data_IF_862196934236
#
_entry.id   IF_862196934236
#
_cell.length_a   1.000
_cell.length_b   1.000
_cell.length_c   1.000
_cell.angle_alpha   90.00
_cell.angle_beta   90.00
_cell.angle_gamma   90.00
#
_symmetry.space_group_name_H-M   'P 1'
#
loop_
_entity.id
_entity.type
_entity.pdbx_description
1 polymer ?
#
# COMPACT_ATOMS: atom_id res chain seq x y z
N UNK A 1 21.58 28.88 6.13
CA UNK A 1 20.39 27.77 6.29
C UNK A 1 19.58 27.53 7.71
N UNK A 2 18.24 28.33 8.21
CA UNK A 2 17.74 28.16 9.06
C UNK A 2 17.49 26.71 9.79
N UNK A 3 18.46 26.07 10.06
CA UNK A 3 17.41 24.31 10.34
C UNK A 3 16.89 24.51 11.70
N UNK A 4 15.91 23.70 11.57
CA UNK A 4 14.26 23.48 12.03
C UNK A 4 14.32 22.33 12.81
N UNK A 5 15.67 21.99 13.65
CA UNK A 5 15.89 20.80 13.98
C UNK A 5 15.37 20.54 15.78
N UNK A 6 14.27 19.81 15.88
CA UNK A 6 14.10 19.86 17.43
C UNK A 6 12.45 20.62 17.32
N UNK A 7 12.18 21.07 16.52
CA UNK A 7 10.24 21.73 16.53
C UNK A 7 9.28 21.07 15.36
N UNK A 8 8.20 21.01 15.64
CA UNK A 8 6.93 20.71 14.83
C UNK A 8 6.41 21.91 14.07
N UNK A 9 6.35 21.52 12.79
CA UNK A 9 5.17 22.46 12.15
C UNK A 9 3.91 21.99 12.43
N UNK A 10 3.01 23.24 12.50
CA UNK A 10 2.17 23.57 13.02
C UNK A 10 1.25 23.92 11.83
N UNK A 11 1.57 25.06 11.28
CA UNK A 11 0.36 25.55 10.16
C UNK A 11 1.26 25.76 8.97
N UNK A 12 0.52 26.22 7.91
CA UNK A 12 1.21 26.79 6.99
C UNK A 12 0.59 28.03 6.26
N UNK A 13 1.79 28.65 5.95
CA UNK A 13 1.73 30.15 5.67
C UNK A 13 0.91 30.35 4.46
N UNK A 14 0.22 31.35 4.03
CA UNK A 14 -0.35 31.12 2.92
C UNK A 14 -0.27 32.84 2.45
N UNK A 15 -0.04 33.11 1.00
CA UNK A 15 -0.73 34.62 1.02
C UNK A 15 -2.36 35.28 0.89
N UNK A 16 -2.15 36.09 1.45
CA UNK A 16 -3.71 36.44 1.51
C UNK A 16 -4.68 36.62 0.01
N UNK A 17 -3.56 37.37 -1.03
CA UNK A 17 -4.16 37.62 -2.34
C UNK A 17 -4.05 36.42 -3.51
N UNK A 18 -2.61 35.90 -3.21
CA UNK A 18 -3.19 34.69 -3.98
C UNK A 18 -3.06 32.90 -3.42
N UNK A 19 -3.42 33.04 -2.56
CA UNK A 19 -3.24 31.37 -1.70
C UNK A 19 -2.13 30.91 -1.92
N UNK A 20 -1.47 31.32 -2.50
CA UNK A 20 0.04 30.53 -2.68
C UNK A 20 0.50 30.84 -1.57
N UNK A 21 1.18 29.21 -0.84
CA UNK A 21 1.93 28.81 -0.22
C UNK A 21 3.09 29.95 0.52
N UNK A 22 3.67 30.32 1.08
CA UNK A 22 4.76 30.79 1.66
C UNK A 22 6.21 30.31 2.70
N UNK A 23 5.54 29.25 3.34
CA UNK A 23 5.86 28.34 4.53
C UNK A 23 5.26 27.85 5.58
N UNK A 24 5.99 27.91 6.19
CA UNK A 24 5.67 27.61 7.54
C UNK A 24 5.31 27.55 8.96
N UNK A 25 4.47 27.78 9.84
CA UNK A 25 4.84 28.30 11.16
C UNK A 25 4.99 27.15 11.92
N UNK A 26 6.12 26.86 12.64
CA UNK A 26 7.17 25.60 13.52
C UNK A 26 6.69 26.07 15.41
N UNK A 27 5.93 25.33 16.05
CA UNK A 27 5.91 24.82 17.29
C UNK A 27 6.88 24.41 17.74
N UNK A 28 7.51 25.27 19.00
CA UNK A 28 9.00 24.96 19.43
C UNK A 28 8.60 23.75 20.60
N UNK A 29 9.51 22.51 20.73
CA UNK A 29 9.45 21.53 21.87
C UNK A 29 8.90 21.63 23.29
N UNK A 30 10.19 23.29 23.67
CA UNK A 30 9.68 23.56 24.57
C UNK A 30 8.64 24.98 24.94
N UNK A 31 7.86 24.60 25.67
CA UNK A 31 6.75 25.66 26.00
C UNK A 31 6.47 27.31 25.97
N UNK A 32 8.16 27.35 26.45
CA UNK A 32 8.63 28.76 26.74
C UNK A 32 9.36 29.82 25.56
N UNK A 33 8.98 28.64 24.38
CA UNK A 33 9.47 29.75 23.17
C UNK A 33 8.72 29.90 22.30
N UNK A 34 8.92 30.94 21.68
CA UNK A 34 7.38 31.82 20.69
C UNK A 34 7.67 30.41 19.25
N UNK A 35 6.37 30.50 18.46
CA UNK A 35 6.25 30.14 17.44
C UNK A 35 7.36 31.08 16.37
N UNK A 36 7.96 29.97 15.65
CA UNK A 36 9.15 30.86 14.62
C UNK A 36 8.09 30.74 13.17
N UNK A 37 8.29 31.64 11.95
CA UNK A 37 8.19 31.29 10.77
C UNK A 37 8.97 31.29 9.94
N UNK A 38 8.87 30.12 9.08
CA UNK A 38 10.39 29.58 8.10
C UNK A 38 9.36 30.08 6.91
N UNK A 39 10.04 30.61 5.94
CA UNK A 39 9.39 31.71 4.59
C UNK A 39 10.50 30.52 3.57
N UNK A 40 9.91 29.86 2.76
CA UNK A 40 10.80 29.46 1.97
C UNK A 40 9.70 29.69 0.16
N UNK A 41 10.16 29.33 -0.96
CA UNK A 41 9.94 29.58 -1.78
C UNK A 41 9.07 28.08 -2.71
N UNK A 42 9.42 27.16 -1.45
CA UNK A 42 8.58 25.85 -2.03
C UNK A 42 8.81 25.46 -0.82
N UNK A 43 7.68 25.02 -0.39
CA UNK A 43 7.37 24.03 0.93
C UNK A 43 7.02 22.27 0.44
N UNK A 44 8.19 21.08 0.88
CA UNK A 44 7.73 20.07 1.14
C UNK A 44 7.01 19.66 1.76
N UNK A 45 5.80 18.76 1.82
CA UNK A 45 4.75 18.32 2.52
C UNK A 45 5.09 16.68 2.65
N UNK A 46 5.53 15.94 3.64
CA UNK A 46 6.01 14.83 3.64
C UNK A 46 5.82 13.99 5.54
N UNK A 47 4.75 14.24 6.02
CA UNK A 47 4.38 13.92 7.17
C UNK A 47 3.87 12.39 7.21
N UNK A 48 3.29 11.84 6.33
CA UNK A 48 3.11 10.42 6.49
C UNK A 48 1.61 10.17 6.34
N UNK A 49 1.40 9.08 6.76
CA UNK A 49 -0.22 8.31 6.37
C UNK A 49 -1.22 9.35 7.06
N UNK A 50 -0.88 10.00 8.21
CA UNK A 50 -1.84 10.71 9.11
C UNK A 50 -1.22 12.40 9.14
N UNK A 51 -1.23 12.77 7.73
CA UNK A 51 -0.76 14.26 7.41
C UNK A 51 -2.04 14.89 7.69
N UNK A 52 -1.79 15.80 8.61
CA UNK A 52 -2.19 17.14 8.65
C UNK A 52 -2.90 18.20 8.10
N UNK A 53 -1.83 18.28 7.05
CA UNK A 53 -2.06 19.26 5.67
C UNK A 53 -2.93 18.66 4.85
N UNK A 54 -2.87 17.11 4.80
CA UNK A 54 -3.68 16.63 3.43
C UNK A 54 -4.97 17.22 3.09
N UNK A 55 -5.90 17.50 4.34
CA UNK A 55 -7.14 17.78 4.17
C UNK A 55 -7.28 19.15 3.13
N UNK A 56 -6.50 20.38 2.99
CA UNK A 56 -6.45 21.17 3.05
C UNK A 56 -5.80 21.51 1.51
N UNK A 57 -5.50 20.28 0.79
CA UNK A 57 -4.67 20.37 -0.56
C UNK A 57 -5.45 19.17 -1.37
N UNK A 58 -5.91 18.74 -0.66
CA UNK A 58 -6.42 16.75 -1.30
C UNK A 58 -7.84 16.57 -0.80
N UNK A 59 -8.62 16.65 -1.74
CA UNK A 59 -10.50 16.38 -1.04
C UNK A 59 -10.46 15.17 -1.48
N UNK A 60 -9.72 14.34 -1.72
CA UNK A 60 -9.73 12.12 -1.81
C UNK A 60 -10.04 11.76 -0.82
N UNK A 61 -11.13 11.06 -0.57
CA UNK A 61 -11.33 10.44 0.89
C UNK A 61 -10.56 9.74 0.92
N UNK A 62 -10.16 9.00 2.13
CA UNK A 62 -9.28 7.97 2.72
C UNK A 62 -10.13 6.61 3.02
N UNK A 63 -9.90 5.91 2.29
CA UNK A 63 -10.61 4.39 2.50
C UNK A 63 -9.69 3.34 3.49
N UNK A 64 -10.65 2.91 4.51
CA UNK A 64 -9.96 2.60 5.32
C UNK A 64 -10.60 0.44 4.89
N UNK A 65 -10.12 -0.25 4.45
CA UNK A 65 -10.62 -1.46 4.40
C UNK A 65 -10.38 -2.57 5.82
N UNK A 66 -9.22 -2.30 6.09
CA UNK A 66 -8.44 -3.61 7.30
C UNK A 66 -7.48 -2.43 8.06
N UNK A 67 -7.31 -3.02 9.40
CA UNK A 67 -6.18 -2.97 9.76
C UNK A 67 -4.72 -4.31 10.21
N UNK A 68 -3.47 -3.62 9.98
CA UNK A 68 -2.84 -4.33 10.21
C UNK A 68 -2.38 -4.53 11.87
N UNK A 69 -2.37 -6.04 12.36
CA UNK A 69 -2.06 -5.81 13.51
C UNK A 69 -0.80 -6.76 14.00
N UNK A 70 0.14 -5.89 14.39
CA UNK A 70 1.40 -6.35 14.35
C UNK A 70 2.04 -6.24 15.75
N UNK A 71 3.11 -7.84 15.97
CA UNK A 71 3.56 -7.82 16.88
C UNK A 71 5.03 -8.64 16.93
N UNK A 72 6.18 -9.12 17.66
CA UNK A 72 7.66 -9.26 17.19
C UNK A 72 7.68 -10.60 18.21
N UNK A 73 7.92 -11.96 17.07
CA UNK A 73 8.08 -12.65 17.36
C UNK A 73 10.32 -13.13 17.75
N UNK A 74 10.50 -13.18 18.92
CA UNK A 74 11.51 -13.97 19.18
C UNK A 74 12.20 -15.47 18.62
N UNK A 75 13.48 -15.20 18.43
CA UNK A 75 13.72 -16.79 18.09
C UNK A 75 13.61 -17.54 17.44
N UNK A 76 12.50 -17.09 15.98
CA UNK A 76 11.78 -18.12 15.49
C UNK A 76 12.53 -18.02 13.82
N UNK A 77 12.70 -19.30 13.67
CA UNK A 77 12.63 -20.10 12.36
C UNK A 77 11.87 -20.39 11.31
N UNK A 78 11.90 -19.41 10.81
CA UNK A 78 10.74 -19.10 9.56
C UNK A 78 11.04 -20.42 7.92
N UNK A 79 10.25 -20.82 7.96
CA UNK A 79 10.24 -22.11 6.80
C UNK A 79 11.75 -22.10 5.61
N UNK A 80 11.58 -20.81 5.21
CA UNK A 80 12.85 -21.01 4.35
C UNK A 80 13.58 -19.17 5.18
N UNK A 81 14.94 -19.70 4.94
CA UNK A 81 15.93 -18.46 5.32
C UNK A 81 15.90 -17.36 3.98
N UNK A 82 15.99 -16.00 4.86
CA UNK A 82 15.97 -15.24 3.88
C UNK A 82 14.90 -14.88 3.31
N UNK A 83 14.03 -15.32 3.46
CA UNK A 83 12.31 -15.38 2.62
C UNK A 83 11.67 -14.66 3.50
N UNK A 84 10.47 -14.11 3.45
CA UNK A 84 9.29 -13.43 3.97
C UNK A 84 8.26 -14.67 3.41
N UNK A 85 7.46 -14.57 4.72
CA UNK A 85 6.57 -15.69 4.69
C UNK A 85 5.29 -15.08 4.31
N UNK A 86 4.29 -15.68 3.48
CA UNK A 86 2.76 -15.08 3.39
C UNK A 86 2.03 -16.19 4.14
N UNK A 87 1.48 -16.33 4.25
CA UNK A 87 0.39 -17.05 4.79
C UNK A 87 -1.11 -16.52 3.77
N UNK A 88 -1.53 -17.39 3.12
CA UNK A 88 -3.22 -17.23 2.53
C UNK A 88 -4.03 -18.58 2.41
N UNK A 89 -5.09 -17.77 3.43
CA UNK A 89 -6.05 -19.02 3.64
C UNK A 89 -7.66 -18.42 3.91
N UNK A 90 -8.29 -19.23 4.72
CA UNK A 90 -9.54 -18.57 4.88
C UNK A 90 -10.07 -17.62 5.58
N UNK A 91 -8.50 -17.21 6.31
CA UNK A 91 -8.83 -15.99 7.28
C UNK A 91 -8.12 -15.06 6.28
N UNK A 92 -8.13 -13.63 6.53
CA UNK A 92 -6.96 -12.49 5.95
C UNK A 92 -5.46 -12.87 5.64
N UNK A 93 -4.98 -12.06 5.31
CA UNK A 93 -3.35 -12.34 4.72
C UNK A 93 -2.83 -11.85 5.79
N UNK A 94 -1.55 -13.39 6.37
CA UNK A 94 -0.51 -12.84 7.81
C UNK A 94 0.48 -12.72 6.69
N UNK A 95 1.43 -11.93 7.00
CA UNK A 95 2.84 -11.68 6.75
C UNK A 95 3.86 -11.75 8.04
N UNK A 96 4.90 -12.49 7.60
CA UNK A 96 6.10 -12.54 8.49
C UNK A 96 7.51 -12.52 7.80
N UNK A 97 7.75 -11.61 8.54
CA UNK A 97 9.53 -11.49 7.77
C UNK A 97 10.37 -11.10 9.19
N UNK A 98 11.58 -11.36 9.08
CA UNK A 98 12.74 -11.24 9.67
C UNK A 98 13.10 -9.66 9.61
N UNK A 99 13.61 -9.14 10.54
CA UNK A 99 13.91 -7.87 10.78
C UNK A 99 14.97 -7.34 11.28
N UNK A 100 15.84 -8.33 12.01
CA UNK A 100 16.85 -8.40 12.89
C UNK A 100 17.79 -9.61 13.02
N UNK A 101 18.53 -10.07 13.71
CA UNK A 101 19.10 -11.37 14.36
C UNK A 101 18.16 -12.07 14.67
N UNK A 102 17.18 -11.77 15.70
CA UNK A 102 16.58 -12.27 16.98
C UNK A 102 15.31 -12.41 16.32
N UNK A 103 14.84 -10.91 15.70
CA UNK A 103 13.37 -10.75 15.54
C UNK A 103 12.71 -10.49 13.92
N UNK A 104 11.73 -11.67 14.41
CA UNK A 104 10.53 -11.49 13.33
C UNK A 104 9.06 -10.71 13.89
N UNK A 105 9.11 -10.20 12.71
CA UNK A 105 7.83 -8.90 12.59
C UNK A 105 6.49 -10.17 11.99
N UNK A 106 5.49 -9.91 12.94
CA UNK A 106 4.21 -10.39 12.55
C UNK A 106 3.12 -9.30 12.31
N UNK A 107 2.69 -9.45 10.69
CA UNK A 107 1.68 -8.82 10.51
C UNK A 107 0.36 -9.58 10.58
N UNK A 108 -0.70 -9.01 10.79
CA UNK A 108 -2.21 -10.21 10.82
C UNK A 108 -2.80 -8.81 9.99
N UNK A 109 -3.32 -9.51 8.93
CA UNK A 109 -4.90 -8.15 8.39
C UNK A 109 -5.99 -8.81 8.71
N UNK A 110 -6.91 -7.59 9.21
CA UNK A 110 -7.94 -7.73 10.10
C UNK A 110 -9.08 -6.82 9.58
N UNK A 111 -9.65 -7.82 8.60
CA UNK A 111 -11.19 -7.02 7.67
C UNK A 111 -11.99 -6.19 9.03
N UNK A 112 -12.83 -5.27 7.93
CA UNK A 112 -14.02 -4.45 9.05
C UNK A 112 -13.54 -3.88 10.61
N UNK A 113 -14.36 -4.39 11.58
CA UNK A 113 -13.75 -3.83 12.85
C UNK A 113 -13.13 -4.64 13.29
N UNK A 114 -11.95 -3.42 13.82
CA UNK A 114 -11.01 -4.28 14.83
C UNK A 114 -11.53 -4.70 15.94
N UNK A 115 -11.24 -6.06 16.63
CA UNK A 115 -11.59 -6.34 18.19
C UNK A 115 -10.86 -5.86 18.52
N UNK A 116 -11.24 -5.57 20.17
CA UNK A 116 -10.89 -4.72 21.08
C UNK A 116 -9.69 -5.13 21.75
N UNK A 117 -8.22 -4.27 21.83
CA UNK A 117 -7.67 -4.44 22.38
C UNK A 117 -7.35 -4.71 23.91
N UNK A 118 -7.94 -3.79 24.21
CA UNK A 118 -8.42 -3.56 26.04
C UNK A 118 -8.92 -4.17 26.69
N UNK A 119 -9.78 -5.06 26.41
CA UNK A 119 -10.17 -6.14 27.06
C UNK A 119 -9.75 -7.74 26.55
N UNK A 120 -8.61 -7.86 25.65
CA UNK A 120 -8.36 -9.05 24.98
C UNK A 120 -8.85 -9.82 24.04
N UNK A 121 -9.84 -9.46 23.72
CA UNK A 121 -10.62 -9.86 22.33
C UNK A 121 -10.11 -9.82 21.39
N UNK A 122 -9.03 -8.88 20.85
CA UNK A 122 -7.90 -9.34 19.90
C UNK A 122 -7.05 -10.00 20.30
N UNK A 123 -6.70 -10.59 21.25
CA UNK A 123 -5.91 -11.89 21.75
C UNK A 123 -6.30 -12.91 21.28
N UNK A 124 -7.66 -13.19 21.83
CA UNK A 124 -8.57 -14.47 21.72
C UNK A 124 -8.94 -14.74 20.10
N UNK A 125 -9.34 -13.97 19.67
CA UNK A 125 -9.65 -13.45 18.58
C UNK A 125 -7.85 -14.15 17.53
N UNK A 126 -7.19 -13.60 17.56
CA UNK A 126 -6.07 -14.34 16.82
C UNK A 126 -5.52 -15.89 17.11
N UNK A 127 -5.85 -16.08 18.61
CA UNK A 127 -5.39 -17.50 19.54
C UNK A 127 -6.30 -18.30 18.41
N UNK A 128 -7.78 -18.07 18.45
CA UNK A 128 -8.46 -18.93 18.12
C UNK A 128 -8.71 -18.86 16.16
N UNK A 129 -8.56 -17.90 15.86
CA UNK A 129 -9.57 -17.82 14.48
C UNK A 129 -7.40 -18.03 13.25
N UNK A 130 -6.33 -17.45 13.64
CA UNK A 130 -5.25 -17.22 13.35
C UNK A 130 -3.95 -18.22 13.61
N UNK A 131 -3.57 -18.49 14.97
CA UNK A 131 -3.28 -19.51 15.05
C UNK A 131 -2.97 -21.09 14.40
N UNK A 132 -4.60 -21.48 14.45
CA UNK A 132 -4.49 -23.10 14.07
C UNK A 132 -4.17 -23.18 12.30
N UNK A 133 -4.24 -21.56 11.76
CA UNK A 133 -3.66 -21.58 10.17
C UNK A 133 -2.02 -20.99 9.37
N UNK A 134 -1.01 -20.95 11.19
CA UNK A 134 0.17 -20.81 10.92
C UNK A 134 0.75 -21.74 10.79
N UNK A 135 1.91 -22.13 10.05
CA UNK A 135 2.52 -23.30 9.93
C UNK A 135 3.23 -23.87 11.59
N UNK A 136 2.92 -25.06 11.61
CA UNK A 136 3.51 -25.97 12.56
C UNK A 136 4.88 -25.56 13.00
N UNK A 137 5.91 -25.38 12.32
CA UNK A 137 7.29 -24.73 12.89
C UNK A 137 6.99 -23.54 13.39
N UNK A 138 6.50 -22.83 13.35
CA UNK A 138 6.38 -21.29 13.74
C UNK A 138 5.16 -20.88 14.85
N UNK A 139 4.11 -22.00 14.85
CA UNK A 139 3.40 -21.86 16.08
C UNK A 139 3.80 -21.54 17.19
N UNK A 140 4.85 -22.13 17.51
CA UNK A 140 5.21 -22.53 19.36
C UNK A 140 5.54 -20.86 19.50
N UNK A 141 6.70 -20.12 18.89
CA UNK A 141 7.51 -19.00 19.22
C UNK A 141 5.79 -17.50 19.00
N UNK A 142 5.56 -18.20 17.59
CA UNK A 142 4.15 -17.02 17.59
C UNK A 142 2.83 -16.87 18.71
N UNK A 143 2.28 -18.12 19.27
CA UNK A 143 2.00 -18.41 20.59
C UNK A 143 2.46 -17.42 21.70
N UNK A 144 3.74 -17.64 22.04
CA UNK A 144 5.06 -17.27 22.98
C UNK A 144 4.91 -15.70 23.28
N UNK A 145 4.85 -15.42 21.52
CA UNK A 145 4.91 -13.78 21.60
C UNK A 145 3.77 -12.96 21.93
N UNK A 146 2.59 -13.80 21.34
CA UNK A 146 1.20 -13.37 21.22
C UNK A 146 0.71 -13.32 23.01
N UNK A 147 1.23 -14.05 24.16
CA UNK A 147 0.95 -13.67 25.08
C UNK A 147 2.41 -12.86 25.88
N UNK A 148 3.42 -12.22 25.26
CA UNK A 148 4.44 -11.39 25.76
C UNK A 148 3.61 -9.88 25.18
N UNK A 149 4.26 -9.72 23.90
CA UNK A 149 4.07 -9.09 23.18
C UNK A 149 3.00 -8.16 23.21
N UNK A 150 3.23 -6.47 23.40
CA UNK A 150 1.95 -5.62 23.06
C UNK A 150 1.67 -6.27 21.71
N UNK A 151 0.41 -5.91 21.41
CA UNK A 151 -0.48 -5.94 19.77
C UNK A 151 -0.33 -4.40 20.05
N UNK A 152 0.07 -4.06 18.80
CA UNK A 152 -0.27 -2.66 17.87
C UNK A 152 -0.84 -2.97 16.41
N UNK A 153 -2.07 -2.23 16.18
CA UNK A 153 -2.41 -1.72 14.83
C UNK A 153 -2.18 -0.95 14.17
N UNK A 154 -2.55 -0.53 13.15
CA UNK A 154 -2.27 0.39 12.09
C UNK A 154 -3.78 0.17 11.07
N UNK A 155 -4.30 1.25 10.86
CA UNK A 155 -5.16 1.10 9.50
C UNK A 155 -4.62 1.11 8.71
N UNK A 156 -5.16 0.04 7.12
CA UNK A 156 -4.61 -0.21 5.81
C UNK A 156 -5.65 1.17 5.09
N UNK A 157 -5.08 1.66 4.54
CA UNK A 157 -5.29 2.76 4.22
C UNK A 157 -5.42 3.12 2.72
N UNK A 158 -6.34 3.39 1.74
CA UNK A 158 -5.93 3.81 0.24
C UNK A 158 -6.26 4.89 0.19
N UNK A 159 -5.33 5.90 -0.33
CA UNK A 159 -5.36 7.42 -1.14
C UNK A 159 -4.76 6.98 -2.44
N UNK A 160 -5.67 7.24 -3.74
CA UNK A 160 -5.62 7.52 -5.12
C UNK A 160 -4.71 8.84 -4.99
N UNK A 161 -3.52 8.53 -5.87
CA UNK A 161 -2.79 9.58 -5.91
C UNK A 161 -4.13 11.32 -6.95
N UNK A 162 -3.10 12.27 -6.66
CA UNK A 162 -3.62 13.41 -6.84
C UNK A 162 -2.84 14.24 -7.55
N UNK A 163 -3.56 15.56 -8.63
CA UNK A 163 -2.19 16.46 -9.12
C UNK A 163 -2.13 17.26 -7.79
N UNK A 164 -0.56 17.38 -8.32
CA UNK A 164 -0.78 18.77 -7.71
C UNK A 164 -0.35 20.00 -8.18
N UNK A 165 -1.64 20.64 -7.28
CA UNK A 165 -1.85 22.16 -8.29
C UNK A 165 -1.68 23.47 -7.39
N UNK A 166 -1.54 23.28 -6.16
CA UNK A 166 -0.91 24.23 -4.76
C UNK A 166 0.43 24.58 -5.44
N UNK A 167 0.36 26.21 -5.34
CA UNK A 167 1.58 27.13 -5.88
C UNK A 167 2.61 27.29 -4.43
N UNK A 168 3.85 27.03 -4.26
CA UNK A 168 4.33 26.86 -3.52
C UNK A 168 4.73 26.07 -2.65
N UNK A 169 3.74 24.85 -3.21
CA UNK A 169 3.90 23.73 -2.05
C UNK A 169 4.08 22.33 -2.53
N UNK A 170 4.50 21.02 -2.35
CA UNK A 170 4.31 19.76 -3.24
C UNK A 170 4.20 18.40 -2.06
N UNK A 171 3.08 17.87 -1.87
CA UNK A 171 2.65 16.93 -1.31
C UNK A 171 3.72 15.89 -2.17
N UNK A 172 4.16 14.86 -0.71
CA UNK A 172 5.02 13.36 -1.26
C UNK A 172 4.09 12.40 -0.37
N UNK A 173 4.84 11.40 -0.88
CA UNK A 173 4.60 10.20 -0.06
C UNK A 173 2.87 9.55 0.68
N UNK A 174 3.12 9.26 1.55
CA UNK A 174 1.94 8.53 1.99
C UNK A 174 0.68 9.74 2.47
N UNK A 175 1.35 11.24 2.87
CA UNK A 175 0.45 12.16 2.75
C UNK A 175 -0.11 12.27 1.38
N UNK A 176 0.27 12.32 0.16
CA UNK A 176 -0.05 12.31 -1.04
C UNK A 176 -1.10 11.11 -1.51
N UNK A 177 -0.15 9.68 -1.52
CA UNK A 177 -0.63 8.63 -1.92
C UNK A 177 -0.60 7.36 -1.26
N UNK A 178 -1.56 6.68 -0.65
CA UNK A 178 -1.56 5.24 0.05
C UNK A 178 -2.47 4.34 -0.75
N UNK A 179 -1.55 2.90 -0.45
CA UNK A 179 -2.03 1.75 -1.31
C UNK A 179 -2.08 0.71 0.38
N UNK A 180 -2.35 -0.33 0.26
CA UNK A 180 -2.50 -1.31 1.08
C UNK A 180 -1.43 -1.92 1.09
N UNK A 181 -0.52 -2.19 2.56
CA UNK A 181 0.78 -2.52 2.81
C UNK A 181 0.90 -3.74 2.70
N UNK A 182 0.05 -4.93 2.10
CA UNK A 182 0.25 -5.76 1.99
C UNK A 182 1.57 -6.57 1.25
N UNK A 183 2.18 -5.57 0.17
CA UNK A 183 3.12 -5.50 -0.89
C UNK A 183 4.43 -5.11 -0.41
N UNK A 184 3.94 -3.88 0.75
CA UNK A 184 5.62 -3.28 1.45
C UNK A 184 6.15 -2.10 0.42
N UNK A 185 5.25 -1.67 -0.65
CA UNK A 185 5.77 -0.85 -2.01
C UNK A 185 5.63 0.31 -2.01
N UNK A 186 5.07 0.97 -0.63
CA UNK A 186 5.22 2.44 -0.28
C UNK A 186 6.38 2.81 0.11
N UNK A 187 7.38 2.93 0.56
CA UNK A 187 8.92 3.48 0.34
C UNK A 187 9.80 2.94 -1.06
N UNK A 188 9.18 1.99 -1.76
CA UNK A 188 9.54 2.21 -2.76
C UNK A 188 8.71 3.03 -4.22
N UNK A 189 7.88 3.37 -3.54
CA UNK A 189 6.88 4.37 -4.61
C UNK A 189 7.85 5.56 -3.81
N UNK A 190 7.33 5.94 -2.52
CA UNK A 190 8.69 7.26 -1.99
C UNK A 190 10.15 7.40 -2.89
N UNK A 191 10.94 6.58 -2.59
CA UNK A 191 11.72 6.54 -3.21
C UNK A 191 11.98 7.29 -4.61
N UNK A 192 11.36 6.14 -5.33
CA UNK A 192 11.24 6.46 -6.87
C UNK A 192 10.53 7.60 -7.16
N UNK A 193 9.49 8.15 -6.24
CA UNK A 193 9.22 9.69 -6.48
C UNK A 193 9.76 10.91 -5.88
N UNK A 194 10.99 10.64 -5.28
CA UNK A 194 11.75 11.41 -4.51
C UNK A 194 13.06 11.68 -5.91
N UNK A 195 13.04 10.41 -6.34
CA UNK A 195 14.16 10.41 -7.51
C UNK A 195 13.39 11.04 -8.87
N UNK A 196 12.34 10.59 -8.80
CA UNK A 196 11.70 11.53 -10.29
C UNK A 196 11.71 13.34 -10.06
N UNK A 197 11.33 13.49 -8.69
CA UNK A 197 11.19 14.78 -8.18
C UNK A 197 12.43 15.60 -8.44
N UNK A 198 13.32 15.07 -7.95
CA UNK A 198 14.57 15.59 -7.86
C UNK A 198 15.48 16.20 -9.32
N UNK A 199 15.13 15.27 -10.74
CA UNK A 199 15.26 15.44 -12.24
C UNK A 199 14.44 16.87 -12.41
N UNK A 200 12.81 16.70 -12.29
CA UNK A 200 12.20 17.39 -12.54
C UNK A 200 12.27 19.14 -12.13
N UNK A 201 12.64 19.06 -10.99
CA UNK A 201 13.14 20.04 -9.93
C UNK A 201 14.62 20.48 -9.97
N UNK A 202 15.33 19.95 -11.20
CA UNK A 202 16.81 20.29 -10.92
C UNK A 202 17.09 21.26 -11.43
N UNK A 203 18.39 22.39 -11.61
CA UNK A 203 18.87 23.31 -11.98
C UNK A 203 18.09 23.96 -13.36
N UNK A 204 18.32 22.56 -14.26
CA UNK A 204 18.16 22.70 -15.44
C UNK A 204 16.89 23.15 -15.85
N UNK A 205 15.83 22.51 -15.26
CA UNK A 205 14.12 22.65 -15.32
C UNK A 205 13.82 23.80 -14.67
N UNK A 206 14.02 24.45 -13.31
CA UNK A 206 13.74 24.89 -12.79
C UNK A 206 14.66 25.77 -11.76
N UNK A 207 15.67 27.01 -12.48
CA UNK A 207 16.95 27.63 -11.52
C UNK A 207 16.12 28.76 -10.88
N UNK A 208 14.97 28.72 -11.13
CA UNK A 208 14.52 29.75 -9.49
C UNK A 208 12.98 29.07 -8.76
N UNK A 209 12.78 28.61 -7.89
CA UNK A 209 11.55 27.88 -7.15
C UNK A 209 10.61 29.06 -6.76
N UNK A 210 10.97 30.45 -6.71
CA UNK A 210 9.89 31.51 -7.20
C UNK A 210 8.77 31.30 -8.18
N UNK A 211 9.54 30.88 -8.77
CA UNK A 211 8.64 30.71 -10.78
C UNK A 211 7.65 29.46 -9.75
N UNK A 212 6.63 29.41 -9.51
CA UNK A 212 4.70 28.74 -9.07
C UNK A 212 4.84 28.10 -10.29
N UNK A 213 4.86 28.74 -11.99
CA UNK A 213 4.49 28.27 -12.66
C UNK A 213 5.23 26.94 -13.43
N UNK A 214 6.41 27.65 -13.61
CA UNK A 214 7.51 26.13 -13.55
C UNK A 214 7.27 25.18 -12.88
N UNK A 215 7.10 25.25 -11.48
CA UNK A 215 7.21 24.43 -10.70
C UNK A 215 5.88 23.43 -10.84
N UNK A 216 4.54 24.26 -11.36
CA UNK A 216 3.32 23.54 -11.51
C UNK A 216 3.10 22.70 -12.88
N UNK A 217 3.66 23.66 -13.79
CA UNK A 217 4.38 22.51 -15.00
C UNK A 217 5.04 21.13 -15.01
N UNK A 218 6.59 21.38 -14.09
CA UNK A 218 7.04 20.04 -13.81
C UNK A 218 5.96 18.87 -12.84
N UNK A 219 5.50 19.36 -12.33
CA UNK A 219 4.21 18.32 -11.54
C UNK A 219 3.46 17.88 -12.30
N UNK A 220 2.61 19.01 -13.27
CA UNK A 220 2.25 18.05 -14.49
C UNK A 220 2.88 16.64 -14.99
N UNK A 221 4.06 17.23 -15.18
CA UNK A 221 4.74 16.36 -15.77
C UNK A 221 5.17 14.93 -15.01
N UNK A 222 5.48 15.26 -13.27
CA UNK A 222 5.89 14.38 -12.15
C UNK A 222 4.39 13.31 -12.28
N UNK A 223 3.33 13.91 -12.35
CA UNK A 223 1.92 13.29 -12.30
C UNK A 223 1.69 12.13 -13.70
N UNK A 224 2.62 12.56 -14.73
CA UNK A 224 1.85 11.91 -15.57
C UNK A 224 3.69 10.09 -15.67
N UNK A 225 4.93 10.78 -15.38
CA UNK A 225 5.86 10.22 -15.40
C UNK A 225 5.50 9.13 -14.02
N UNK A 226 5.37 9.71 -13.49
CA UNK A 226 5.00 8.97 -11.99
C UNK A 226 4.66 7.02 -12.39
N UNK A 227 3.37 7.46 -12.98
CA UNK A 227 2.28 6.46 -13.50
C UNK A 227 3.21 5.01 -13.59
N UNK A 228 3.39 5.33 -15.14
CA UNK A 228 4.92 4.53 -15.72
C UNK A 228 6.00 4.30 -15.35
N UNK A 229 6.87 4.96 -13.97
CA UNK A 229 7.81 4.63 -13.55
C UNK A 229 7.73 3.50 -12.44
N UNK A 230 6.19 2.99 -12.28
CA UNK A 230 6.11 1.98 -11.36
C UNK A 230 4.95 2.52 -10.01
N UNK A 231 4.67 3.38 -9.92
CA UNK A 231 3.20 3.97 -8.82
C UNK A 231 2.11 2.84 -9.11
N UNK A 232 1.71 3.13 -10.61
CA UNK A 232 0.60 2.38 -11.15
C UNK A 232 0.50 0.72 -10.74
N UNK A 233 1.61 0.16 -11.22
CA UNK A 233 1.61 -1.23 -10.56
C UNK A 233 1.77 -1.35 -9.65
N UNK A 234 2.71 -0.77 -8.91
CA UNK A 234 2.53 -1.21 -6.98
C UNK A 234 1.13 -0.61 -6.51
N UNK A 235 0.29 0.50 -7.24
CA UNK A 235 -0.58 0.73 -6.06
C UNK A 235 -1.88 -0.52 -6.71
N UNK A 236 -2.00 -0.74 -7.86
CA UNK A 236 -3.07 -1.73 -8.30
C UNK A 236 -2.95 -2.94 -8.13
N UNK A 237 -1.56 -3.78 -7.77
CA UNK A 237 -1.22 -4.74 -7.64
C UNK A 237 -1.50 -4.93 -5.96
N UNK A 238 -1.29 -4.26 -5.08
CA UNK A 238 -1.23 -4.12 -3.20
C UNK A 238 -2.98 -4.31 -3.12
N UNK A 239 -3.80 -3.41 -3.95
CA UNK A 239 -5.35 -3.78 -3.94
C UNK A 239 -5.64 -4.75 -4.18
N UNK A 240 -5.37 -4.93 -5.50
CA UNK A 240 -6.15 -6.45 -6.67
C UNK A 240 -5.16 -7.45 -5.90
N UNK A 241 -4.07 -7.75 -4.99
CA UNK A 241 -4.04 -9.08 -3.77
C UNK A 241 -4.79 -8.95 -3.06
N UNK A 242 -4.69 -7.33 -1.93
CA UNK A 242 -5.81 -7.82 -1.09
C UNK A 242 -7.13 -8.29 -1.26
N UNK A 243 -7.93 -8.02 -2.35
CA UNK A 243 -8.96 -7.96 -2.76
C UNK A 243 -9.27 -9.39 -2.78
N UNK A 244 -7.63 -10.11 -3.31
CA UNK A 244 -8.20 -11.91 -3.74
C UNK A 244 -7.70 -12.20 -2.51
N UNK A 245 -6.79 -12.10 -1.92
CA UNK A 245 -6.68 -12.48 -0.95
C UNK A 245 -6.86 -12.71 0.80
N UNK A 246 -8.11 -11.14 0.83
CA UNK A 246 -8.99 -10.87 1.99
C UNK A 246 -10.23 -11.48 1.56
N UNK A 247 -10.56 -12.39 0.31
CA UNK A 247 -11.80 -12.73 0.29
C UNK A 247 -12.10 -14.25 1.41
N UNK A 248 -13.30 -13.61 2.23
CA UNK A 248 -13.82 -14.69 2.51
C UNK A 248 -15.21 -15.11 1.77
N UNK A 249 -16.24 -14.81 2.33
CA UNK A 249 -17.68 -15.37 1.64
C UNK A 249 -17.45 -15.55 -0.28
N UNK A 250 -17.11 -14.93 -1.22
CA UNK A 250 -17.01 -14.18 -2.47
C UNK A 250 -16.69 -15.36 -2.75
N UNK A 251 -17.66 -17.11 -3.40
CA UNK A 251 -16.76 -17.75 -4.16
C UNK A 251 -15.96 -17.51 -5.47
N UNK A 252 -15.98 -16.36 -6.20
CA UNK A 252 -15.23 -15.85 -7.59
C UNK A 252 -14.03 -15.39 -7.18
N UNK A 253 -13.99 -14.65 -6.02
CA UNK A 253 -12.82 -13.91 -5.31
C UNK A 253 -12.13 -15.40 -4.41
N UNK A 254 -12.55 -16.35 -4.09
CA UNK A 254 -11.74 -17.17 -3.66
C UNK A 254 -11.56 -18.41 -4.73
N UNK A 255 -12.20 -18.41 -6.10
CA UNK A 255 -11.48 -19.44 -7.19
C UNK A 255 -10.36 -18.66 -7.90
N UNK A 256 -10.43 -17.03 -7.76
CA UNK A 256 -9.34 -16.24 -8.34
C UNK A 256 -8.18 -16.15 -7.25
N UNK A 257 -8.08 -16.05 -5.98
CA UNK A 257 -7.14 -16.68 -4.93
C UNK A 257 -6.61 -18.01 -5.39
N UNK A 258 -7.51 -18.89 -5.10
CA UNK A 258 -6.69 -20.35 -5.47
C UNK A 258 -6.16 -20.69 -6.95
N UNK A 259 -7.09 -20.52 -8.23
CA UNK A 259 -5.90 -19.93 -9.10
C UNK A 259 -4.75 -18.90 -9.12
N UNK A 260 -4.41 -18.04 -8.16
CA UNK A 260 -3.71 -17.20 -8.09
C UNK A 260 -2.14 -17.84 -7.46
N UNK A 261 -2.46 -18.23 -6.58
CA UNK A 261 -1.66 -19.50 -5.65
C UNK A 261 -0.64 -20.72 -7.12
N UNK A 262 -1.64 -21.28 -7.33
CA UNK A 262 -1.70 -22.19 -8.34
C UNK A 262 -1.04 -21.62 -9.94
N UNK A 263 -0.89 -20.65 -9.89
CA UNK A 263 -0.32 -20.17 -11.34
C UNK A 263 0.92 -19.82 -10.62
N UNK A 264 1.12 -18.96 -9.26
CA UNK A 264 2.25 -19.08 -9.60
C UNK A 264 3.76 -20.83 -8.92
N UNK A 265 2.77 -21.59 -8.63
CA UNK A 265 3.51 -23.21 -8.96
C UNK A 265 3.91 -23.44 -10.34
N UNK A 266 3.39 -22.80 -11.22
CA UNK A 266 3.88 -23.24 -12.82
C UNK A 266 5.11 -22.78 -12.92
N UNK A 267 5.88 -21.85 -12.01
CA UNK A 267 7.09 -21.38 -12.13
C UNK A 267 7.51 -20.73 -13.55
N UNK A 268 9.05 -20.31 -14.03
CA UNK A 268 9.29 -19.66 -15.10
C UNK A 268 8.47 -18.11 -14.98
N UNK A 269 8.24 -17.33 -16.04
CA UNK A 269 7.41 -16.62 -16.39
C UNK A 269 6.01 -16.27 -15.34
N UNK A 270 5.57 -17.01 -15.20
CA UNK A 270 4.30 -16.92 -14.14
C UNK A 270 4.77 -16.75 -12.67
N UNK A 271 6.37 -16.79 -12.53
CA UNK A 271 6.28 -16.80 -10.97
C UNK A 271 7.43 -15.38 -11.02
N UNK A 272 7.97 -15.52 -11.99
CA UNK A 272 9.17 -14.32 -12.18
C UNK A 272 8.61 -12.59 -12.71
N UNK A 273 7.96 -12.80 -13.63
CA UNK A 273 7.22 -11.12 -13.79
C UNK A 273 6.18 -10.85 -12.56
N UNK A 274 5.33 -11.49 -11.76
CA UNK A 274 4.78 -11.09 -10.77
C UNK A 274 5.66 -10.39 -9.56
N UNK A 275 6.89 -11.52 -9.31
CA UNK A 275 7.11 -11.12 -8.68
C UNK A 275 8.42 -10.04 -8.64
N UNK A 276 8.63 -9.82 -10.08
CA UNK A 276 9.02 -8.28 -10.27
C UNK A 276 8.56 -7.31 -10.52
N UNK A 277 7.13 -7.13 -10.71
CA UNK A 277 5.94 -6.24 -10.71
C UNK A 277 5.86 -6.03 -8.87
N UNK A 278 6.06 -7.04 -8.55
CA UNK A 278 5.87 -6.64 -6.40
C UNK A 278 7.13 -6.00 -5.94
N UNK A 279 8.08 -6.56 -6.60
CA UNK A 279 9.88 -5.56 -6.27
C UNK A 279 9.38 -4.25 -7.00
N UNK A 280 8.58 -4.08 -7.91
CA UNK A 280 8.56 -2.46 -8.73
C UNK A 280 9.65 -2.69 -9.62
N UNK A 281 10.50 -3.78 -9.94
CA UNK A 281 11.77 -3.88 -11.27
C UNK A 281 10.88 -3.40 -12.26
N UNK A 282 9.59 -4.16 -12.91
CA UNK A 282 9.31 -4.00 -13.65
C UNK A 282 7.18 -3.71 -13.48
N UNK A 283 7.83 -1.90 -13.79
CA UNK A 283 6.75 -0.61 -13.99
C UNK A 283 6.26 -1.04 -15.15
N UNK A 284 5.55 -2.07 -15.42
CA UNK A 284 4.37 -2.51 -16.93
C UNK A 284 3.03 -2.80 -16.52
N UNK A 285 2.27 -1.56 -16.49
CA UNK A 285 1.11 -2.03 -16.23
C UNK A 285 -0.16 -3.13 -17.48
N UNK A 286 0.52 -3.10 -18.50
CA UNK A 286 -0.01 -4.22 -19.25
C UNK A 286 0.46 -5.72 -19.02
N UNK A 287 2.15 -5.54 -18.61
CA UNK A 287 2.53 -6.74 -18.03
C UNK A 287 1.53 -7.58 -16.40
N UNK A 288 0.90 -6.31 -15.94
CA UNK A 288 -0.02 -6.70 -14.71
C UNK A 288 -1.32 -7.00 -15.23
N UNK A 289 -1.79 -6.07 -16.09
CA UNK A 289 -3.52 -6.47 -16.52
C UNK A 289 -3.12 -8.14 -17.55
N UNK A 290 -2.28 -8.39 -17.71
CA UNK A 290 -1.99 -9.98 -18.78
C UNK A 290 -1.59 -10.96 -17.67
N UNK A 291 -0.55 -10.62 -16.68
CA UNK A 291 -0.71 -11.89 -15.75
C UNK A 291 -1.95 -11.68 -14.89
N UNK A 292 -2.89 -10.70 -14.36
CA UNK A 292 -4.13 -10.91 -13.67
C UNK A 292 -5.11 -11.61 -14.54
N UNK A 293 -5.33 -11.22 -15.73
CA UNK A 293 -6.36 -11.68 -16.50
C UNK A 293 -5.79 -13.12 -16.99
N UNK A 294 -4.38 -13.53 -16.54
CA UNK A 294 -4.00 -14.93 -17.08
C UNK A 294 -4.30 -15.97 -15.86
N UNK A 295 -4.28 -15.36 -14.86
CA UNK A 295 -4.67 -16.00 -13.50
C UNK A 295 -6.43 -16.16 -13.48
N UNK A 296 -7.02 -15.06 -14.04
CA UNK A 296 -8.67 -15.55 -14.21
C UNK A 296 -8.89 -16.58 -15.03
N UNK A 297 -8.42 -16.38 -16.27
CA UNK A 297 -8.46 -17.93 -17.22
C UNK A 297 -7.97 -19.34 -17.04
N UNK A 298 -6.65 -19.23 -15.73
CA UNK A 298 -6.62 -19.96 -15.48
C UNK A 298 -7.37 -20.48 -14.60
N UNK A 299 -7.81 -19.56 -13.14
CA UNK A 299 -8.88 -20.24 -12.45
C UNK A 299 -10.14 -21.23 -13.25
N UNK A 300 -10.67 -20.12 -14.24
CA UNK A 300 -11.42 -21.07 -15.38
C UNK A 300 -11.29 -22.23 -15.90
N UNK A 301 -9.50 -22.34 -16.63
CA UNK A 301 -9.66 -23.72 -16.45
C UNK A 301 -9.95 -24.61 -16.13
N UNK A 302 -8.89 -24.72 -14.43
CA UNK A 302 -9.49 -25.24 -12.97
C UNK A 302 -10.95 -25.65 -12.95
N UNK A 303 -11.58 -24.95 -13.03
CA UNK A 303 -13.27 -25.27 -12.65
C UNK A 303 -13.86 -26.22 -13.76
N UNK A 304 -13.32 -26.10 -15.28
CA UNK A 304 -13.65 -27.09 -15.86
C UNK A 304 -12.79 -28.24 -15.56
N UNK A 305 -11.23 -28.47 -15.40
CA UNK A 305 -11.21 -29.79 -15.28
C UNK A 305 -11.35 -30.69 -13.94
N UNK A 306 -11.64 -29.90 -12.77
CA UNK A 306 -12.25 -30.13 -11.92
C UNK A 306 -13.23 -30.66 -11.57
N UNK A 307 -13.85 -29.84 -12.38
CA UNK A 307 -15.84 -30.60 -12.70
C UNK A 307 -16.10 -31.69 -12.97
N UNK A 308 -17.31 -31.90 -13.06
CA UNK A 308 -17.99 -32.83 -13.72
C UNK A 308 -19.05 -32.58 -14.84
N UNK A 309 -18.78 -33.33 -16.00
CA UNK A 309 -19.88 -33.41 -17.20
C UNK A 309 -21.25 -32.33 -17.17
N UNK A 310 -22.21 -32.98 -15.77
CA UNK A 310 -23.13 -32.31 -15.59
C UNK A 310 -22.77 -30.82 -15.42
N UNK A 311 -22.31 -30.44 -14.36
CA UNK A 311 -21.63 -29.05 -14.13
C UNK A 311 -20.86 -28.30 -14.90
N UNK A 312 -20.89 -28.35 -16.64
CA UNK A 312 -20.48 -27.71 -17.22
C UNK A 312 -21.77 -26.42 -17.91
N UNK A 313 -23.09 -26.70 -17.54
CA UNK A 313 -24.23 -25.03 -17.79
C UNK A 313 -23.66 -24.44 -16.56
N UNK A 314 -23.66 -24.77 -15.29
CA UNK A 314 -23.07 -23.88 -14.27
C UNK A 314 -22.00 -23.84 -14.46
N UNK A 315 -20.88 -23.96 -14.76
CA UNK A 315 -19.30 -23.52 -14.97
C UNK A 315 -19.37 -22.82 -15.70
N UNK A 316 -19.94 -22.78 -17.03
CA UNK A 316 -19.75 -21.60 -17.95
C UNK A 316 -20.20 -20.01 -17.09
N UNK A 317 -21.89 -20.23 -16.90
CA UNK A 317 -22.57 -19.09 -16.06
C UNK A 317 -21.39 -18.73 -14.97
N UNK A 318 -20.51 -19.54 -14.53
CA UNK A 318 -19.35 -19.20 -13.07
C UNK A 318 -18.18 -18.70 -13.93
N UNK A 319 -17.95 -19.35 -15.23
CA UNK A 319 -16.83 -18.30 -15.71
C UNK A 319 -17.25 -17.08 -16.13
N UNK A 320 -18.43 -16.42 -16.54
CA UNK A 320 -18.83 -15.01 -16.67
C UNK A 320 -18.89 -14.23 -15.94
N UNK A 321 -18.72 -15.07 -14.68
CA UNK A 321 -18.64 -14.25 -12.92
C UNK A 321 -17.66 -14.09 -12.92
N UNK A 322 -16.15 -14.92 -12.99
CA UNK A 322 -15.66 -14.82 -12.45
C UNK A 322 -15.04 -13.88 -13.03
N UNK A 323 -14.86 -13.50 -14.68
CA UNK A 323 -14.43 -12.45 -15.26
C UNK A 323 -15.06 -11.39 -14.89
N UNK A 324 -15.97 -11.15 -15.01
CA UNK A 324 -16.88 -10.22 -14.38
C UNK A 324 -16.15 -9.74 -12.80
N UNK A 325 -16.16 -10.62 -11.72
CA UNK A 325 -15.38 -10.41 -10.28
C UNK A 325 -13.59 -9.75 -10.68
N UNK A 326 -13.43 -10.60 -11.79
CA UNK A 326 -11.88 -9.80 -11.95
C UNK A 326 -11.94 -8.51 -12.40
N UNK A 327 -12.80 -8.11 -13.58
CA UNK A 327 -12.94 -6.40 -14.06
C UNK A 327 -13.45 -6.01 -12.83
N UNK A 328 -14.44 -6.03 -12.30
CA UNK A 328 -14.51 -5.19 -10.96
C UNK A 328 -13.81 -5.05 -9.74
N UNK A 329 -12.51 -5.74 -9.94
CA UNK A 329 -11.52 -5.80 -8.67
C UNK A 329 -10.31 -5.23 -9.52
N UNK A 330 -10.23 -5.12 -11.10
CA UNK A 330 -8.72 -4.38 -11.22
C UNK A 330 -9.35 -3.27 -12.12
N UNK A 331 -10.05 -2.86 -12.68
CA UNK A 331 -10.46 -1.65 -13.43
C UNK A 331 -11.01 -0.15 -12.27
N UNK A 332 -11.73 -0.21 -11.72
CA UNK A 332 -11.79 0.77 -10.91
C UNK A 332 -10.49 1.60 -9.75
N UNK A 333 -9.15 0.65 -9.97
CA UNK A 333 -8.08 0.86 -9.58
C UNK A 333 -7.03 1.78 -10.92
N UNK A 334 -7.32 0.82 -11.48
CA UNK A 334 -6.32 1.32 -12.96
C UNK A 334 -6.80 2.77 -13.49
N UNK A 335 -8.42 3.20 -13.28
CA UNK A 335 -9.16 4.26 -13.38
C UNK A 335 -8.53 5.64 -12.82
N UNK A 336 -8.50 4.78 -11.34
CA UNK A 336 -7.88 6.05 -10.08
C UNK A 336 -6.78 6.33 -10.64
N UNK A 337 -5.56 5.70 -11.00
CA UNK A 337 -4.88 6.28 -11.44
C UNK A 337 -4.31 6.99 -12.88
N UNK A 338 -5.06 6.75 -13.64
CA UNK A 338 -5.43 7.21 -15.13
C UNK A 338 -5.74 9.01 -14.67
N UNK A 339 -6.59 9.39 -13.72
CA UNK A 339 -7.15 10.06 -13.19
C UNK A 339 -5.96 11.18 -13.10
N UNK A 340 -6.51 12.52 -13.49
CA UNK A 340 -5.95 14.24 -12.79
C UNK A 340 -5.97 14.62 -11.57
#
# INVERSE_FOLDING_TARGET
MTNCQGSTAGEIIRCSATDRVLGVICAPRDERKTSMKFLAPLTIVADGCFSKYRKDFIHREIQVKSNFVGFIMKDSVLPYQNHGLVTIGKIAPILMYQIGTHETRVLIDIPGNLPSNRNGELKEYIEKNVLPFIPLTVQKPFYEALQTERLRSMPNSFLPPSTNVTEGLIMLGDAMNMRHPLTGGGMTVGFKDVFLLSKLLSYEHVPDFNDSGLILAQMQEFHWKRKFHGSTVINVLAQALHALFAAEEDENLNILRDACVEYFKLGGIFTDHPCGLKAGIYPNPFLLITHFFAVAIYGIWKLFTNGTISQIPRNIIKSFMVIYTACVVIFPYLWCEVKF
#
